data_IF_476374379581
#
_entry.id   IF_476374379581
#
_cell.length_a   1.000
_cell.length_b   1.000
_cell.length_c   1.000
_cell.angle_alpha   90.00
_cell.angle_beta   90.00
_cell.angle_gamma   90.00
#
_symmetry.space_group_name_H-M   'P 1'
#
loop_
_entity.id
_entity.type
_entity.pdbx_description
1 polymer ?
#
# COMPACT_ATOMS: atom_id res chain seq x y z
N UNK A 1 -27.44 -5.31 -0.80
CA UNK A 1 -25.77 -6.22 -0.60
C UNK A 1 -25.20 -4.75 0.28
N UNK A 2 -25.18 -5.21 1.62
CA UNK A 2 -24.82 -4.34 2.79
C UNK A 2 -22.58 -3.76 1.96
N UNK A 3 -22.56 -3.00 2.06
CA UNK A 3 -21.00 -2.18 1.85
C UNK A 3 -20.86 -2.19 2.91
N UNK A 4 -19.61 -3.10 3.80
CA UNK A 4 -19.44 -2.62 4.36
C UNK A 4 -17.44 -1.53 3.97
N UNK A 5 -17.52 -0.82 4.96
CA UNK A 5 -16.07 -0.10 4.69
C UNK A 5 -15.46 -0.55 5.60
N UNK A 6 -13.67 -1.14 5.10
CA UNK A 6 -12.98 -1.45 5.72
C UNK A 6 -11.85 0.13 5.69
N UNK A 7 -10.98 0.49 6.98
CA UNK A 7 -10.37 1.49 6.95
C UNK A 7 -9.19 0.90 7.64
N UNK A 8 -7.84 0.87 7.69
CA UNK A 8 -6.94 0.72 7.94
C UNK A 8 -6.12 1.97 8.48
N UNK A 9 -5.39 1.88 9.70
CA UNK A 9 -4.68 3.46 10.13
C UNK A 9 -3.23 3.06 9.23
N UNK A 10 -2.53 3.86 8.42
CA UNK A 10 -1.21 3.99 7.87
C UNK A 10 -0.27 3.14 8.12
N UNK A 11 0.33 3.15 9.87
CA UNK A 11 0.69 2.26 10.44
C UNK A 11 0.92 1.03 10.67
N UNK A 12 -0.73 0.50 9.95
CA UNK A 12 -0.97 -1.08 9.99
C UNK A 12 -0.52 -1.27 8.63
N UNK A 13 0.16 -0.65 8.16
CA UNK A 13 0.32 -1.08 6.32
C UNK A 13 1.77 -1.12 6.65
N UNK A 14 2.43 -2.28 5.84
CA UNK A 14 3.63 -2.56 6.44
C UNK A 14 4.11 -2.93 4.64
N UNK A 15 5.56 -2.79 4.13
CA UNK A 15 6.05 -2.61 2.91
C UNK A 15 7.00 -3.52 2.70
N UNK A 16 7.52 -4.44 2.04
CA UNK A 16 8.30 -5.23 1.88
C UNK A 16 9.24 -5.12 0.57
N UNK A 17 10.73 -4.53 0.03
CA UNK A 17 10.65 -4.48 -1.16
C UNK A 17 10.45 -5.79 -1.70
N UNK A 18 10.43 -5.64 -3.21
CA UNK A 18 10.13 -6.85 -3.80
C UNK A 18 10.61 -6.21 -5.41
N UNK A 19 10.61 -7.63 -6.38
CA UNK A 19 10.79 -7.11 -8.07
C UNK A 19 9.69 -7.60 -8.70
N UNK A 20 9.23 -7.37 -9.83
CA UNK A 20 8.46 -7.46 -10.69
C UNK A 20 8.54 -9.40 -10.98
N UNK A 21 9.39 -10.09 -10.85
CA UNK A 21 9.46 -11.16 -10.96
C UNK A 21 8.95 -11.96 -9.62
N UNK A 22 8.93 -11.45 -8.62
CA UNK A 22 8.49 -11.81 -7.15
C UNK A 22 7.00 -11.61 -7.22
N UNK A 23 6.61 -10.79 -8.04
CA UNK A 23 4.98 -10.79 -8.41
C UNK A 23 4.79 -12.40 -8.83
N UNK A 24 5.08 -12.82 -9.82
CA UNK A 24 4.86 -14.24 -10.48
C UNK A 24 4.48 -15.26 -9.31
N UNK A 25 2.99 -15.91 -9.76
CA UNK A 25 3.06 -17.80 -8.65
C UNK A 25 2.41 -16.73 -7.65
N UNK A 26 1.92 -15.41 -7.04
CA UNK A 26 1.53 -15.05 -5.79
C UNK A 26 0.26 -14.42 -5.59
N UNK A 27 -0.89 -15.00 -6.04
CA UNK A 27 -2.01 -14.65 -6.15
C UNK A 27 -2.91 -13.86 -5.00
N UNK A 28 -2.06 -14.06 -3.67
CA UNK A 28 -3.02 -14.14 -2.62
C UNK A 28 -1.81 -12.28 -1.98
N UNK A 29 -0.99 -11.84 -3.17
CA UNK A 29 -0.33 -11.08 -2.16
C UNK A 29 -0.92 -9.73 -2.37
N UNK A 30 -0.61 -8.63 -1.78
CA UNK A 30 -0.88 -7.56 -2.74
C UNK A 30 0.07 -6.75 -3.09
N UNK A 31 0.47 -6.19 -4.06
CA UNK A 31 1.69 -5.47 -4.84
C UNK A 31 1.26 -3.71 -5.13
N UNK A 32 2.56 -2.78 -4.85
CA UNK A 32 2.38 -1.80 -5.28
C UNK A 32 3.58 -1.12 -5.60
N UNK A 33 3.12 -0.01 -6.28
CA UNK A 33 4.27 0.68 -6.88
C UNK A 33 4.52 2.28 -6.44
N UNK A 34 6.24 2.63 -5.72
CA UNK A 34 6.08 4.11 -5.50
C UNK A 34 6.19 5.13 -6.49
N UNK A 35 5.16 5.60 -6.32
CA UNK A 35 4.74 6.80 -7.17
C UNK A 35 5.66 8.10 -6.82
N UNK A 36 5.49 8.87 -5.32
CA UNK A 36 6.14 9.47 -4.90
C UNK A 36 7.11 9.23 -3.67
N UNK A 37 8.09 9.88 -3.61
CA UNK A 37 8.95 9.68 -2.28
C UNK A 37 9.34 11.23 -1.64
N UNK A 38 8.95 11.64 -0.65
CA UNK A 38 9.23 12.69 0.45
C UNK A 38 9.84 12.88 1.28
N UNK A 39 10.86 13.48 1.74
CA UNK A 39 11.80 13.03 3.16
C UNK A 39 11.80 14.34 3.51
N UNK A 40 11.50 14.04 4.75
CA UNK A 40 11.44 15.36 6.04
C UNK A 40 11.75 15.26 7.14
N UNK A 41 13.29 15.27 7.00
CA UNK A 41 14.19 14.78 8.86
C UNK A 41 14.59 13.42 8.40
N UNK A 42 13.90 12.76 9.66
CA UNK A 42 13.72 11.10 9.74
C UNK A 42 12.59 10.68 9.39
N UNK A 43 12.16 10.72 8.69
CA UNK A 43 10.94 10.51 8.29
C UNK A 43 10.43 10.87 6.47
N UNK A 44 10.20 9.31 6.09
CA UNK A 44 9.74 9.80 4.32
C UNK A 44 8.09 9.50 4.80
N UNK A 45 7.55 10.34 3.89
CA UNK A 45 6.65 10.10 3.19
C UNK A 45 6.66 9.75 1.74
N UNK A 46 5.81 8.44 1.53
CA UNK A 46 5.44 7.62 0.29
C UNK A 46 4.17 7.37 0.10
N UNK A 47 4.05 8.01 -1.45
CA UNK A 47 2.80 7.48 -1.92
C UNK A 47 2.77 6.14 -3.05
N UNK A 48 2.02 5.12 -2.46
CA UNK A 48 2.07 3.71 -3.43
C UNK A 48 0.52 3.55 -3.74
N UNK A 49 0.42 3.28 -5.30
CA UNK A 49 -0.13 2.97 -5.83
C UNK A 49 -0.24 1.39 -6.33
N UNK A 50 -1.38 0.66 -5.50
CA UNK A 50 -1.64 -0.65 -6.10
C UNK A 50 -1.81 -1.14 -7.18
N UNK A 51 -1.23 -2.26 -7.56
CA UNK A 51 -0.61 -2.66 -9.01
C UNK A 51 -2.00 -3.96 -9.34
N UNK A 52 -2.45 -4.76 -8.22
CA UNK A 52 -3.00 -5.81 -8.34
C UNK A 52 -4.07 -5.83 -7.61
N UNK A 53 -5.23 -5.00 -7.49
CA UNK A 53 -6.23 -4.78 -6.22
C UNK A 53 -7.31 -5.58 -7.15
N UNK A 54 -7.82 -6.49 -6.79
CA UNK A 54 -9.03 -7.45 -7.02
C UNK A 54 -10.10 -6.84 -7.21
N UNK A 55 -10.03 -5.63 -6.77
CA UNK A 55 -11.47 -5.23 -6.60
C UNK A 55 -11.71 -4.04 -7.92
N UNK A 56 -12.48 -3.71 -8.54
CA UNK A 56 -12.57 -2.51 -9.85
C UNK A 56 -11.63 -0.77 -9.17
N UNK A 57 -11.59 -0.06 -9.65
CA UNK A 57 -10.97 0.68 -9.09
C UNK A 57 -11.84 2.17 -8.41
N UNK A 58 -12.71 1.67 -9.00
CA UNK A 58 -14.52 2.37 -8.51
C UNK A 58 -14.71 1.67 -7.53
N UNK A 59 -14.41 0.34 -7.14
CA UNK A 59 -14.88 -0.35 -6.24
C UNK A 59 -14.24 -0.21 -4.67
N UNK A 60 -12.74 -0.54 -5.17
CA UNK A 60 -11.94 0.26 -3.61
C UNK A 60 -12.28 1.60 -3.39
N UNK A 61 -12.59 1.72 -1.95
CA UNK A 61 -12.79 3.04 -0.96
C UNK A 61 -11.97 4.03 -1.09
N UNK A 62 -10.93 3.55 -1.67
CA UNK A 62 -9.84 4.64 -2.03
C UNK A 62 -9.16 5.22 -3.30
N UNK A 63 -10.61 4.67 -4.28
CA UNK A 63 -10.88 5.45 -5.89
C UNK A 63 -9.20 5.74 -6.59
N UNK A 64 -8.64 4.54 -6.93
CA UNK A 64 -7.48 5.08 -7.71
C UNK A 64 -6.39 6.10 -6.97
N UNK A 65 -6.51 6.43 -5.76
CA UNK A 65 -5.74 7.13 -5.01
C UNK A 65 -4.76 6.58 -4.28
N UNK A 66 -3.85 6.66 -3.92
CA UNK A 66 -2.41 6.30 -4.05
C UNK A 66 -2.20 6.58 -2.68
N UNK A 67 -1.98 5.30 -1.53
CA UNK A 67 -2.08 5.26 -0.24
C UNK A 67 -0.99 6.13 0.09
N UNK A 68 -1.22 6.82 1.28
CA UNK A 68 -0.21 7.92 1.74
C UNK A 68 0.82 7.22 3.02
N UNK A 69 2.01 7.07 3.02
CA UNK A 69 2.89 5.88 4.35
C UNK A 69 3.70 6.89 4.95
N UNK A 70 3.82 6.75 6.03
CA UNK A 70 4.71 7.94 6.57
C UNK A 70 5.88 6.39 7.32
N UNK A 71 6.74 6.71 7.05
CA UNK A 71 7.91 5.71 7.28
C UNK A 71 9.38 6.21 7.72
N UNK A 72 10.62 5.50 9.06
CA UNK A 72 11.56 5.70 9.01
C UNK A 72 12.15 6.02 7.10
N UNK A 73 12.83 6.99 7.34
CA UNK A 73 13.41 7.05 6.01
C UNK A 73 14.32 6.46 5.87
N UNK A 74 15.16 5.71 6.51
CA UNK A 74 16.16 4.60 6.47
C UNK A 74 15.55 2.89 5.68
N UNK A 75 16.43 3.06 4.77
CA UNK A 75 15.43 2.05 3.92
C UNK A 75 14.04 2.19 3.11
N UNK A 76 13.63 3.27 2.87
CA UNK A 76 12.63 3.78 2.61
C UNK A 76 12.77 3.32 1.01
N UNK A 77 11.16 2.57 0.37
CA UNK A 77 11.49 2.85 -0.84
C UNK A 77 11.90 3.84 -1.85
N UNK A 78 12.30 3.61 -2.64
CA UNK A 78 12.64 4.37 -3.68
C UNK A 78 11.28 4.85 -5.03
N UNK A 79 11.39 5.78 -5.61
CA UNK A 79 10.67 6.24 -6.75
C UNK A 79 10.43 5.22 -7.55
N UNK A 80 9.41 4.55 -8.09
CA UNK A 80 9.12 3.49 -9.20
C UNK A 80 9.61 1.94 -8.54
N UNK A 81 9.94 1.79 -7.27
CA UNK A 81 10.33 0.52 -6.71
C UNK A 81 8.76 -0.01 -6.37
N UNK A 82 8.98 -1.28 -6.68
CA UNK A 82 7.72 -2.59 -6.57
C UNK A 82 8.14 -2.73 -4.78
N UNK A 83 6.74 -2.70 -4.40
CA UNK A 83 6.83 -3.43 -2.86
C UNK A 83 5.53 -3.82 -2.81
N UNK A 84 5.78 -5.53 -1.78
CA UNK A 84 4.91 -6.15 -1.51
C UNK A 84 3.91 -5.55 -0.49
N UNK A 85 2.97 -4.97 -0.16
CA UNK A 85 2.04 -4.68 1.35
C UNK A 85 1.18 -5.75 1.92
N UNK A 86 1.70 -5.40 2.91
CA UNK A 86 1.08 -6.42 4.23
C UNK A 86 0.25 -5.79 5.46
N UNK A 87 -0.93 -6.10 5.66
CA UNK A 87 -1.39 -5.28 7.15
C UNK A 87 -1.01 -5.73 8.73
N UNK A 88 -1.22 -5.35 9.42
CA UNK A 88 -0.79 -5.86 10.69
C UNK A 88 -2.13 -4.82 11.70
N UNK A 89 -2.11 -6.10 12.33
CA UNK A 89 -3.19 -6.13 13.43
C UNK A 89 -4.49 -5.98 13.13
N UNK A 90 -5.68 -5.50 13.51
CA UNK A 90 -7.16 -5.86 13.12
C UNK A 90 -7.17 -4.25 12.23
N UNK A 91 -8.20 -4.66 11.18
CA UNK A 91 -8.98 -3.31 10.45
C UNK A 91 -10.14 -2.80 11.25
N UNK A 92 -10.09 -1.67 11.49
CA UNK A 92 -11.84 -1.33 11.36
C UNK A 92 -12.73 -1.48 10.44
N UNK A 93 -13.91 -1.91 10.91
CA UNK A 93 -15.13 -2.55 10.04
C UNK A 93 -16.04 -1.66 10.47
N UNK A 94 -16.58 -0.91 9.56
CA UNK A 94 -18.14 0.19 9.48
C UNK A 94 -19.22 -0.53 8.35
N UNK A 95 -19.97 -0.82 9.48
CA UNK A 95 -21.33 -1.78 8.60
C UNK A 95 -22.24 -0.19 8.08
#
# INVERSE_FOLDING_TARGET
>A
RDVARIMLRPEQVLLKRTSREGMSGTPDMLFGEVTESEFAGSMCTIAVRLLNSPDPPDAAAIGNTPLILRKPGIDAPALGEIVRLTVSGKAHVFA
#
